data_IF_878269111558
#
_entry.id   IF_878269111558
#
_cell.length_a   1.000
_cell.length_b   1.000
_cell.length_c   1.000
_cell.angle_alpha   90.00
_cell.angle_beta   90.00
_cell.angle_gamma   90.00
#
_symmetry.space_group_name_H-M   'P 1'
#
loop_
_entity.id
_entity.type
_entity.pdbx_description
1 polymer ?
#
# COMPACT_ATOMS: atom_id res chain seq x y z
N UNK A 1 12.61 21.26 -37.50
CA UNK A 1 12.05 20.49 -36.06
C UNK A 1 11.97 19.77 -35.35
N UNK A 2 12.12 19.32 -34.08
CA UNK A 2 11.86 18.12 -33.43
C UNK A 2 10.59 17.76 -32.77
N UNK A 3 10.30 16.17 -33.29
CA UNK A 3 8.90 16.33 -32.72
C UNK A 3 8.75 16.16 -31.49
N UNK A 4 7.75 17.13 -30.69
CA UNK A 4 7.41 17.14 -29.18
C UNK A 4 6.90 15.28 -28.90
N UNK A 5 7.78 14.59 -28.07
CA UNK A 5 7.16 13.01 -27.90
C UNK A 5 5.80 13.27 -27.48
N UNK A 6 4.73 12.34 -28.06
CA UNK A 6 3.49 12.24 -27.76
C UNK A 6 3.38 12.07 -26.65
N UNK A 7 2.73 12.37 -25.37
CA UNK A 7 2.37 11.98 -24.19
C UNK A 7 1.91 10.20 -23.83
N UNK A 8 2.09 9.04 -23.56
CA UNK A 8 1.70 8.17 -23.06
C UNK A 8 0.40 8.36 -22.73
N UNK A 9 -0.54 7.37 -23.93
CA UNK A 9 -2.10 6.99 -23.72
C UNK A 9 -2.56 5.33 -23.97
N UNK A 10 -1.68 4.34 -24.19
CA UNK A 10 -2.07 3.13 -24.06
C UNK A 10 -1.25 2.32 -22.58
N UNK A 11 -1.85 1.44 -22.04
CA UNK A 11 -1.26 0.89 -20.38
C UNK A 11 0.09 0.82 -20.68
N UNK A 12 0.37 -0.01 -22.10
CA UNK A 12 1.92 0.03 -22.40
C UNK A 12 2.70 1.18 -22.39
N UNK A 13 2.59 2.00 -23.31
CA UNK A 13 3.10 3.24 -23.27
C UNK A 13 3.32 3.90 -21.87
N UNK A 14 2.00 3.91 -20.88
CA UNK A 14 2.13 4.50 -19.81
C UNK A 14 3.43 3.69 -18.67
N UNK A 15 2.98 1.98 -18.99
CA UNK A 15 4.31 1.28 -18.08
C UNK A 15 5.29 1.31 -18.54
N UNK A 16 5.84 1.69 -19.77
CA UNK A 16 7.22 2.03 -20.40
C UNK A 16 7.61 3.23 -19.52
N UNK A 17 6.90 4.68 -19.30
CA UNK A 17 7.11 5.43 -19.31
C UNK A 17 7.67 5.72 -17.34
N UNK A 18 6.61 4.73 -16.75
CA UNK A 18 6.77 4.19 -15.55
C UNK A 18 8.00 3.74 -15.11
N UNK A 19 8.20 2.72 -15.47
CA UNK A 19 9.26 1.86 -15.52
C UNK A 19 10.94 2.88 -15.88
N UNK A 20 10.75 3.18 -17.06
CA UNK A 20 11.97 4.72 -17.36
C UNK A 20 12.03 4.77 -16.35
N UNK A 21 11.29 6.03 -15.70
CA UNK A 21 11.01 6.61 -14.36
C UNK A 21 11.88 6.12 -13.32
N UNK A 22 11.33 5.03 -12.98
CA UNK A 22 11.47 4.13 -11.88
C UNK A 22 13.16 3.76 -11.91
N UNK A 23 13.45 3.73 -13.27
CA UNK A 23 14.88 2.67 -13.33
C UNK A 23 15.87 4.40 -12.78
N UNK A 24 15.77 5.34 -13.20
CA UNK A 24 16.31 6.56 -12.80
C UNK A 24 16.23 6.60 -11.69
N UNK A 25 15.09 6.68 -10.59
CA UNK A 25 15.64 6.87 -9.70
C UNK A 25 15.82 5.99 -8.69
N UNK A 26 15.85 4.61 -9.09
CA UNK A 26 16.38 3.88 -8.10
C UNK A 26 18.19 3.46 -8.41
N UNK A 27 18.32 4.02 -9.51
CA UNK A 27 19.92 4.21 -9.87
C UNK A 27 20.51 5.43 -8.85
N UNK A 28 19.22 6.49 -9.14
CA UNK A 28 19.74 7.71 -8.01
C UNK A 28 19.82 7.44 -6.69
N UNK A 29 19.15 6.76 -6.25
CA UNK A 29 19.21 5.90 -4.73
C UNK A 29 20.16 4.72 -4.31
N UNK A 30 20.57 4.08 -5.25
CA UNK A 30 21.73 3.22 -5.16
C UNK A 30 22.73 3.23 -5.84
N UNK A 31 22.99 3.02 -7.12
CA UNK A 31 24.40 3.06 -7.91
C UNK A 31 25.10 4.52 -7.91
N UNK A 32 24.16 5.58 -7.99
CA UNK A 32 24.69 6.75 -8.04
C UNK A 32 24.24 7.57 -6.68
N UNK A 33 24.32 7.22 -5.50
CA UNK A 33 23.83 7.48 -4.07
C UNK A 33 24.55 8.30 -3.42
N UNK A 34 25.93 8.72 -3.58
CA UNK A 34 26.94 9.31 -3.53
C UNK A 34 26.27 10.80 -4.35
N UNK A 35 26.76 10.81 -5.40
CA UNK A 35 26.20 11.86 -6.28
C UNK A 35 25.04 12.59 -5.93
N UNK A 36 23.92 11.82 -6.07
CA UNK A 36 22.78 12.44 -5.39
C UNK A 36 23.06 13.27 -3.86
N UNK A 37 23.17 12.43 -3.00
CA UNK A 37 23.15 12.99 -1.99
C UNK A 37 24.27 13.93 -1.54
N UNK A 38 25.33 14.27 -2.56
CA UNK A 38 25.86 15.51 -2.56
C UNK A 38 25.50 16.55 -3.41
N UNK A 39 24.46 16.31 -4.25
CA UNK A 39 23.43 17.25 -4.78
C UNK A 39 22.09 17.97 -4.32
N UNK A 40 22.04 16.75 -3.73
CA UNK A 40 20.49 17.43 -2.55
C UNK A 40 21.18 18.11 -0.96
N UNK A 41 22.03 19.67 -1.53
CA UNK A 41 22.24 20.10 -0.55
C UNK A 41 21.62 21.37 0.42
N UNK A 42 21.37 20.77 2.01
CA UNK A 42 20.18 21.69 2.67
C UNK A 42 20.34 23.24 2.47
N UNK A 43 21.24 23.75 2.06
CA UNK A 43 21.76 25.10 2.19
C UNK A 43 20.92 25.74 0.55
N UNK A 44 20.43 24.76 -0.22
CA UNK A 44 19.77 25.45 -1.19
C UNK A 44 18.18 25.34 -0.75
N UNK A 45 17.56 26.36 -2.14
CA UNK A 45 16.39 26.26 -1.70
C UNK A 45 15.52 24.75 -1.81
N UNK A 46 14.48 24.54 -2.35
CA UNK A 46 13.21 23.20 -1.96
C UNK A 46 13.61 22.20 -3.02
N UNK A 47 14.79 21.74 -2.68
CA UNK A 47 15.06 20.44 -4.24
C UNK A 47 13.88 19.31 -4.55
N UNK A 48 13.95 18.57 -5.51
CA UNK A 48 13.19 17.97 -6.16
C UNK A 48 14.06 16.60 -6.62
N UNK A 49 13.74 15.63 -6.78
CA UNK A 49 14.13 14.39 -7.59
C UNK A 49 13.23 14.04 -8.46
N UNK A 50 13.71 13.90 -9.45
CA UNK A 50 13.06 13.55 -11.17
C UNK A 50 13.52 12.16 -11.66
N UNK A 51 12.56 11.30 -11.96
CA UNK A 51 12.68 10.55 -12.48
C UNK A 51 12.14 10.89 -14.58
N UNK A 52 13.09 10.72 -15.55
CA UNK A 52 12.91 11.07 -16.80
C UNK A 52 13.06 9.68 -17.72
N UNK A 53 12.04 9.43 -18.29
CA UNK A 53 11.30 8.07 -19.08
C UNK A 53 12.53 7.96 -20.46
N UNK A 54 13.68 8.24 -20.22
CA UNK A 54 14.95 8.12 -21.03
C UNK A 54 15.86 7.61 -19.83
N UNK A 55 15.23 6.88 -18.98
CA UNK A 55 15.99 6.00 -17.26
C UNK A 55 17.02 6.97 -16.47
N UNK A 56 17.18 8.46 -17.40
CA UNK A 56 17.97 9.18 -16.20
C UNK A 56 17.32 10.00 -14.96
N UNK A 57 17.84 10.55 -14.33
CA UNK A 57 17.81 11.09 -13.21
C UNK A 57 17.49 12.63 -12.92
N UNK A 58 17.20 13.35 -11.96
CA UNK A 58 17.35 14.75 -11.71
C UNK A 58 17.29 15.54 -10.61
N UNK A 59 18.38 16.24 -10.08
CA UNK A 59 18.18 16.81 -8.78
C UNK A 59 17.32 18.52 -8.99
N UNK A 60 16.60 19.02 -9.13
CA UNK A 60 16.22 20.13 -9.17
C UNK A 60 15.17 20.81 -8.88
N UNK A 61 15.40 22.47 -9.08
CA UNK A 61 14.01 23.35 -7.99
C UNK A 61 12.50 22.56 -8.93
N UNK A 62 11.68 22.95 -8.21
CA UNK A 62 10.22 22.57 -8.85
C UNK A 62 9.97 23.29 -10.03
N UNK A 63 9.29 22.74 -11.07
CA UNK A 63 8.93 23.32 -12.06
C UNK A 63 8.34 25.00 -12.07
N UNK A 64 8.83 26.29 -12.59
CA UNK A 64 8.02 27.73 -12.54
C UNK A 64 7.07 27.59 -13.12
N UNK A 65 6.32 26.82 -13.65
CA UNK A 65 5.20 26.76 -14.60
C UNK A 65 3.70 26.80 -13.68
N UNK A 66 2.71 27.70 -13.63
CA UNK A 66 1.70 27.03 -12.99
C UNK A 66 0.33 27.36 -13.88
N UNK A 67 -0.42 25.69 -13.46
CA UNK A 67 0.07 24.69 -13.29
C UNK A 67 1.31 24.12 -13.85
N UNK A 68 1.89 22.91 -13.33
CA UNK A 68 2.83 22.59 -14.10
C UNK A 68 1.82 21.22 -15.14
N UNK A 69 2.88 21.17 -16.13
CA UNK A 69 2.68 19.89 -16.75
C UNK A 69 2.11 18.74 -16.35
N UNK A 70 3.10 18.37 -15.51
CA UNK A 70 2.48 17.06 -14.52
C UNK A 70 2.47 17.22 -13.44
N UNK A 71 2.36 16.07 -12.30
CA UNK A 71 2.46 16.39 -10.78
C UNK A 71 4.14 16.30 -10.34
N UNK A 72 3.97 17.58 -9.59
CA UNK A 72 5.47 17.77 -8.62
C UNK A 72 5.71 16.55 -7.61
N UNK A 73 7.15 16.13 -8.03
CA UNK A 73 7.36 15.42 -6.96
C UNK A 73 7.41 16.03 -5.30
N UNK A 74 7.76 15.28 -4.19
CA UNK A 74 7.95 15.75 -2.71
C UNK A 74 9.30 16.80 -2.99
N UNK A 75 8.80 18.06 -2.25
CA UNK A 75 9.57 19.28 -2.48
C UNK A 75 10.39 19.36 -1.09
N UNK A 76 11.69 19.84 -0.96
CA UNK A 76 12.56 19.81 -0.07
C UNK A 76 13.32 18.96 0.49
N UNK A 77 13.48 18.00 -0.20
CA UNK A 77 13.86 16.61 -0.06
C UNK A 77 15.36 17.12 0.54
N UNK A 78 16.22 17.74 0.65
CA UNK A 78 17.43 18.46 0.71
C UNK A 78 17.28 18.89 2.07
N UNK A 79 16.33 19.50 3.00
CA UNK A 79 16.21 19.99 4.40
C UNK A 79 16.32 18.74 5.34
N UNK A 80 15.99 17.42 5.08
CA UNK A 80 15.82 16.18 5.70
C UNK A 80 16.91 15.34 6.20
N UNK A 81 18.31 15.86 5.20
CA UNK A 81 19.41 15.03 4.42
C UNK A 81 20.01 14.86 5.71
N UNK A 82 20.07 15.91 6.55
CA UNK A 82 21.80 16.19 7.75
C UNK A 82 21.01 15.97 8.78
N UNK A 83 19.26 16.21 8.98
CA UNK A 83 18.78 15.71 10.39
C UNK A 83 18.11 14.27 10.69
N UNK A 84 18.53 13.44 9.66
CA UNK A 84 18.50 12.11 10.27
C UNK A 84 19.63 11.15 9.70
N UNK A 85 19.47 9.62 9.76
CA UNK A 85 19.98 8.77 9.22
C UNK A 85 20.21 8.86 7.95
N UNK A 86 21.19 8.73 7.10
CA UNK A 86 21.50 8.21 5.67
C UNK A 86 20.47 7.31 5.19
N UNK A 87 20.34 6.30 5.88
CA UNK A 87 19.18 5.25 5.67
C UNK A 87 18.00 5.51 5.47
N UNK A 88 17.67 5.95 6.63
CA UNK A 88 16.33 6.61 6.91
C UNK A 88 15.99 7.67 6.00
N UNK A 89 16.59 8.64 5.60
CA UNK A 89 16.29 9.83 4.62
C UNK A 89 16.50 9.10 3.13
N UNK A 90 17.26 8.29 2.86
CA UNK A 90 17.23 7.82 1.17
C UNK A 90 15.51 6.71 1.45
N UNK A 91 15.37 6.24 2.27
CA UNK A 91 14.10 5.53 2.25
C UNK A 91 12.71 6.51 2.16
N UNK A 92 12.85 7.23 3.08
CA UNK A 92 12.16 8.52 2.96
C UNK A 92 11.47 9.06 1.24
N UNK A 93 12.47 9.23 0.59
CA UNK A 93 13.15 9.57 -0.88
C UNK A 93 12.67 8.67 -1.62
N UNK A 94 13.02 7.42 -1.19
CA UNK A 94 12.14 6.17 -1.71
C UNK A 94 10.49 6.52 -1.86
N UNK A 95 9.83 6.15 -0.67
CA UNK A 95 8.35 6.42 -0.85
C UNK A 95 7.55 7.47 -1.42
N UNK A 96 8.68 8.84 -1.37
CA UNK A 96 7.88 9.78 -1.75
C UNK A 96 8.20 9.56 -3.35
N UNK A 97 8.65 9.25 -3.79
CA UNK A 97 9.26 8.92 -5.08
C UNK A 97 7.97 7.83 -5.82
N UNK A 98 7.89 6.79 -5.00
CA UNK A 98 6.49 5.49 -5.39
C UNK A 98 5.30 6.43 -5.24
N UNK A 99 5.37 7.11 -4.87
CA UNK A 99 4.14 7.89 -4.57
C UNK A 99 4.17 8.74 -6.00
N UNK A 100 5.28 9.47 -6.51
CA UNK A 100 5.21 10.61 -7.60
C UNK A 100 5.07 9.69 -8.88
N UNK A 101 5.90 8.51 -8.89
CA UNK A 101 5.49 7.57 -9.64
C UNK A 101 4.04 7.15 -10.60
N UNK A 102 3.35 6.74 -9.32
CA UNK A 102 2.57 6.43 -9.25
C UNK A 102 1.00 7.50 -9.58
N UNK A 103 1.51 8.88 -9.32
CA UNK A 103 0.56 9.90 -9.78
C UNK A 103 1.10 10.59 -11.04
N UNK A 104 2.17 10.36 -11.61
CA UNK A 104 2.27 10.49 -13.20
C UNK A 104 1.81 9.46 -13.79
N UNK A 105 1.73 8.47 -13.28
CA UNK A 105 1.26 6.87 -14.26
C UNK A 105 -0.05 7.44 -14.26
N UNK A 106 -0.90 7.32 -13.67
CA UNK A 106 -2.36 8.22 -13.36
C UNK A 106 -2.58 8.84 -14.08
N UNK A 107 -2.15 10.45 -14.13
CA UNK A 107 -2.16 11.60 -14.90
C UNK A 107 -2.23 11.21 -16.41
N UNK A 108 -1.24 10.67 -16.40
CA UNK A 108 -1.66 9.92 -18.29
C UNK A 108 -2.37 8.93 -18.35
N UNK A 109 -2.84 8.47 -17.35
CA UNK A 109 -3.75 7.47 -17.23
C UNK A 109 -5.16 7.73 -17.27
N UNK A 110 -5.33 9.20 -16.93
CA UNK A 110 -6.27 9.63 -16.77
C UNK A 110 -7.54 9.67 -17.76
N UNK A 111 -7.53 9.27 -19.09
CA UNK A 111 -8.24 8.95 -19.84
C UNK A 111 -8.79 7.45 -19.73
N UNK A 112 -7.72 6.22 -19.23
CA UNK A 112 -8.06 5.03 -19.32
C UNK A 112 -9.42 4.34 -18.84
N UNK A 113 -10.08 3.61 -19.32
CA UNK A 113 -11.56 2.76 -18.45
C UNK A 113 -10.80 1.82 -17.12
N UNK A 114 -11.68 1.77 -16.21
CA UNK A 114 -11.59 0.59 -15.28
C UNK A 114 -10.45 -0.61 -15.17
N UNK A 115 -10.92 -1.38 -16.27
CA UNK A 115 -10.38 -2.27 -16.39
C UNK A 115 -8.57 -1.94 -17.02
N UNK A 116 -8.80 -0.67 -18.13
CA UNK A 116 -6.69 -0.66 -18.43
C UNK A 116 -6.49 0.07 -16.98
N UNK A 117 -7.00 0.83 -16.34
CA UNK A 117 -6.56 1.17 -14.82
C UNK A 117 -5.64 0.12 -13.72
N UNK A 118 -6.92 -0.83 -13.85
CA UNK A 118 -6.29 -2.15 -13.43
C UNK A 118 -5.43 -3.00 -13.83
N UNK A 119 -5.34 -3.05 -14.83
CA UNK A 119 -4.03 -3.36 -15.72
C UNK A 119 -2.84 -2.79 -15.81
N UNK A 120 -2.93 -1.57 -15.69
CA UNK A 120 -1.78 -0.55 -15.68
C UNK A 120 -1.15 -1.17 -14.33
N UNK A 121 -2.27 -1.12 -13.35
CA UNK A 121 -1.81 -0.54 -11.52
C UNK A 121 -0.83 -2.61 -11.36
N UNK A 122 -1.46 -3.50 -11.84
CA UNK A 122 -0.97 -4.60 -11.80
C UNK A 122 0.21 -4.73 -12.41
N UNK A 123 0.77 -4.48 -13.34
CA UNK A 123 2.02 -4.43 -14.42
C UNK A 123 3.06 -3.37 -13.53
N UNK A 124 2.96 -2.25 -12.62
CA UNK A 124 3.36 -1.35 -11.55
C UNK A 124 3.68 -2.29 -10.24
N UNK A 125 2.85 -3.34 -9.79
CA UNK A 125 3.41 -4.13 -8.84
C UNK A 125 4.01 -5.08 -9.00
N UNK A 126 4.33 -5.89 -9.90
CA UNK A 126 4.99 -6.78 -10.60
C UNK A 126 6.12 -6.32 -10.26
N UNK A 127 6.37 -4.93 -10.13
CA UNK A 127 7.50 -4.99 -9.71
C UNK A 127 7.51 -4.16 -8.30
N UNK A 128 9.19 -4.53 -7.43
CA UNK A 128 9.06 -4.03 -6.34
C UNK A 128 9.27 -2.28 -6.50
N UNK A 129 8.66 -1.94 -5.42
CA UNK A 129 8.94 -0.53 -5.08
C UNK A 129 10.20 -0.25 -4.91
N UNK A 130 10.36 1.47 -5.43
CA UNK A 130 11.87 1.84 -5.31
C UNK A 130 11.96 1.54 -3.30
N UNK A 131 11.13 1.95 -2.26
CA UNK A 131 11.21 2.00 -0.83
C UNK A 131 11.97 0.56 -0.96
N UNK A 132 11.10 -0.95 -1.22
CA UNK A 132 12.01 -2.30 -0.94
C UNK A 132 13.37 -2.71 -1.68
N UNK A 133 13.37 -1.62 -3.07
CA UNK A 133 14.66 -1.80 -3.39
C UNK A 133 16.06 -1.56 -2.40
N UNK A 134 15.79 -0.20 -2.03
CA UNK A 134 16.49 0.98 -1.22
C UNK A 134 16.73 0.27 0.43
N UNK A 135 16.04 -0.56 0.89
CA UNK A 135 15.88 -1.13 1.88
C UNK A 135 15.92 -2.63 1.68
N UNK A 136 16.36 -3.29 0.65
CA UNK A 136 16.72 -4.40 0.24
C UNK A 136 15.67 -5.49 0.55
N UNK A 137 14.20 -5.03 1.16
CA UNK A 137 13.02 -5.68 1.57
C UNK A 137 12.82 -6.66 0.66
N UNK A 138 12.91 -7.74 0.76
CA UNK A 138 12.40 -8.68 -0.30
C UNK A 138 10.61 -8.79 -0.35
N UNK A 139 10.21 -8.77 -2.10
CA UNK A 139 8.75 -8.31 -1.95
C UNK A 139 8.55 -10.17 -0.92
N UNK A 140 7.30 -9.91 -0.65
CA UNK A 140 6.58 -10.86 0.38
C UNK A 140 5.92 -12.21 -1.29
N UNK A 141 6.26 -13.52 -1.72
CA UNK A 141 5.89 -13.97 -2.89
C UNK A 141 4.68 -14.82 -2.13
N UNK A 142 3.96 -14.82 -2.52
CA UNK A 142 2.53 -15.61 -2.73
C UNK A 142 3.15 -16.80 -2.86
N UNK A 143 2.89 -17.56 -1.55
CA UNK A 143 2.85 -19.33 -1.36
C UNK A 143 1.36 -19.94 -2.63
N UNK A 144 1.88 -20.77 -3.78
CA UNK A 144 0.65 -21.16 -4.24
C UNK A 144 0.12 -22.41 -2.99
N UNK A 145 -1.16 -22.20 -2.66
CA UNK A 145 -1.87 -23.10 -1.59
C UNK A 145 -2.03 -24.25 -1.77
N UNK A 146 -1.21 -25.75 -1.95
CA UNK A 146 -1.00 -26.99 -1.90
C UNK A 146 -2.18 -27.66 -1.01
N UNK A 147 -2.71 -28.24 -1.94
CA UNK A 147 -4.14 -29.04 -1.13
C UNK A 147 -3.46 -30.65 -0.19
N UNK A 148 -4.70 -30.68 0.43
CA UNK A 148 -4.25 -31.70 1.31
C UNK A 148 -4.05 -33.43 1.38
N UNK A 149 -2.95 -33.65 1.56
CA UNK A 149 -2.55 -35.02 1.21
C UNK A 149 -2.23 -35.92 2.88
N UNK A 150 -3.15 -36.73 2.97
CA UNK A 150 -2.83 -37.63 4.37
C UNK A 150 -2.02 -38.27 4.34
N UNK A 151 -1.52 -38.63 5.86
CA UNK A 151 -0.92 -40.50 6.19
C UNK A 151 0.43 -40.18 6.33
N UNK A 152 1.55 -40.35 6.59
CA UNK A 152 1.76 -41.28 8.15
C UNK A 152 3.19 -41.39 8.95
N UNK A 153 3.08 -40.94 10.23
CA UNK A 153 4.06 -42.11 11.32
C UNK A 153 5.23 -42.19 11.09
N UNK A 154 6.05 -41.50 12.15
CA UNK A 154 7.59 -41.99 12.61
C UNK A 154 7.64 -41.54 13.85
N UNK A 155 8.07 -42.51 14.39
CA UNK A 155 8.79 -42.01 16.10
C UNK A 155 9.88 -42.45 16.35
N UNK A 156 10.75 -41.43 17.14
CA UNK A 156 11.49 -41.52 17.99
C UNK A 156 11.77 -40.51 19.42
N UNK A 157 12.35 -41.01 20.49
CA UNK A 157 12.71 -40.38 22.00
C UNK A 157 13.74 -39.79 22.29
N UNK A 158 13.72 -38.62 23.24
CA UNK A 158 14.87 -38.22 24.22
C UNK A 158 15.35 -37.12 23.70
N UNK A 159 16.04 -35.98 25.05
CA UNK A 159 15.74 -36.07 26.32
C UNK A 159 15.67 -34.88 27.05
N UNK A 160 15.33 -34.98 27.99
CA UNK A 160 15.83 -33.61 29.21
C UNK A 160 16.85 -32.54 29.30
N UNK A 161 17.37 -31.07 29.42
CA UNK A 161 16.54 -30.15 30.36
C UNK A 161 16.37 -29.07 30.21
N UNK A 162 16.40 -28.37 30.88
CA UNK A 162 15.49 -27.52 32.00
C UNK A 162 15.62 -26.56 32.92
N UNK A 163 14.81 -26.07 33.86
CA UNK A 163 15.07 -24.82 35.19
C UNK A 163 14.67 -23.34 33.88
N UNK A 164 13.81 -22.59 34.87
CA UNK A 164 13.02 -21.30 34.51
C UNK A 164 13.64 -20.23 35.94
N UNK A 165 13.31 -19.14 35.68
CA UNK A 165 12.83 -17.80 36.19
C UNK A 165 13.24 -16.47 35.68
N UNK A 166 11.65 -16.10 35.51
CA UNK A 166 11.65 -14.22 35.81
C UNK A 166 11.63 -13.30 34.73
N UNK A 167 10.90 -12.58 34.29
CA UNK A 167 10.74 -11.58 33.02
C UNK A 167 11.00 -10.27 33.90
N UNK A 168 10.57 -9.00 33.45
CA UNK A 168 10.01 -8.79 31.96
C UNK A 168 10.40 -7.64 31.58
N UNK A 169 10.01 -7.51 30.19
CA UNK A 169 9.76 -6.92 28.73
C UNK A 169 10.21 -5.36 29.02
N UNK A 170 10.53 -4.78 27.59
CA UNK A 170 9.88 -3.89 26.87
C UNK A 170 10.18 -4.00 25.38
N UNK A 171 9.12 -4.09 24.69
CA UNK A 171 9.11 -3.70 23.10
C UNK A 171 10.04 -4.43 21.72
N UNK A 172 9.80 -5.96 22.10
CA UNK A 172 9.76 -6.57 20.88
C UNK A 172 8.23 -7.03 20.40
N UNK A 173 7.67 -6.40 19.23
CA UNK A 173 6.67 -7.17 18.98
C UNK A 173 6.95 -6.84 17.47
N UNK A 174 7.14 -8.47 16.90
CA UNK A 174 7.22 -8.65 15.49
C UNK A 174 5.42 -9.06 15.15
N UNK A 175 5.12 -7.78 14.52
CA UNK A 175 3.63 -8.08 13.72
C UNK A 175 4.13 -9.33 12.60
N UNK A 176 3.68 -10.81 12.99
CA UNK A 176 3.54 -11.57 11.85
C UNK A 176 2.42 -11.18 11.43
N UNK A 177 2.39 -12.09 9.75
CA UNK A 177 1.17 -11.36 8.61
C UNK A 177 -0.06 -11.90 8.99
N UNK A 178 -0.74 -11.07 8.98
CA UNK A 178 -2.56 -11.36 8.84
C UNK A 178 -2.97 -10.67 7.41
N UNK A 179 -2.02 -11.18 6.43
CA UNK A 179 -3.00 -11.39 4.95
C UNK A 179 -3.99 -12.50 5.01
N UNK A 180 -4.69 -12.21 5.71
CA UNK A 180 -6.43 -12.83 4.73
C UNK A 180 -7.63 -12.81 5.67
N UNK A 181 -7.75 -11.12 6.22
CA UNK A 181 -9.24 -10.66 5.83
C UNK A 181 -9.04 -9.35 5.06
N UNK A 182 -9.46 -9.54 3.73
CA UNK A 182 -10.48 -8.61 3.12
C UNK A 182 -11.89 -9.72 3.80
N UNK A 183 -12.35 -8.88 4.79
CA UNK A 183 -13.18 -9.72 5.67
C UNK A 183 -14.84 -9.36 5.07
N UNK A 184 -14.86 -11.06 4.42
CA UNK A 184 -16.20 -10.68 3.92
C UNK A 184 -17.44 -10.48 4.91
N UNK A 185 -17.95 -9.49 4.48
CA UNK A 185 -18.73 -8.60 5.85
C UNK A 185 -20.00 -9.55 6.52
N UNK A 186 -19.63 -10.02 7.44
CA UNK A 186 -20.58 -11.38 7.82
C UNK A 186 -21.84 -11.31 8.14
N UNK A 187 -22.59 -11.61 8.31
CA UNK A 187 -24.02 -11.22 8.81
C UNK A 187 -23.65 -11.91 10.14
N UNK A 188 -23.35 -11.08 11.06
CA UNK A 188 -23.60 -11.12 12.94
C UNK A 188 -24.10 -12.04 13.27
N UNK A 189 -25.68 -12.55 12.59
CA UNK A 189 -26.52 -13.98 12.73
C UNK A 189 -26.88 -14.97 12.02
N UNK A 190 -26.08 -15.44 10.93
CA UNK A 190 -25.93 -16.23 10.07
C UNK A 190 -24.77 -16.70 9.65
N UNK A 191 -23.51 -16.25 9.61
CA UNK A 191 -22.56 -15.95 9.41
C UNK A 191 -22.52 -16.02 7.42
N UNK A 192 -23.51 -15.35 6.95
CA UNK A 192 -23.13 -15.34 4.91
C UNK A 192 -23.00 -14.22 4.87
N UNK A 193 -22.25 -14.65 3.21
CA UNK A 193 -21.27 -13.24 3.44
C UNK A 193 -22.03 -11.74 2.72
N UNK A 194 -21.33 -11.02 2.67
CA UNK A 194 -22.14 -9.95 2.45
C UNK A 194 -22.87 -9.93 0.31
N UNK A 195 -24.14 -9.41 0.32
CA UNK A 195 -24.41 -8.97 -1.41
C UNK A 195 -25.10 -7.56 -1.41
N UNK A 196 -24.91 -6.89 -2.25
CA UNK A 196 -25.34 -5.67 -2.84
C UNK A 196 -27.07 -5.79 -3.11
N UNK A 197 -27.37 -7.24 -3.36
CA UNK A 197 -28.75 -7.08 -4.20
C UNK A 197 -29.70 -7.43 -2.70
N UNK A 198 -29.17 -7.62 -1.56
CA UNK A 198 -29.49 -7.79 0.19
C UNK A 198 -29.76 -6.61 0.88
N UNK A 199 -30.35 -6.32 1.27
CA UNK A 199 -31.01 -5.41 2.59
C UNK A 199 -29.88 -5.69 3.87
N UNK A 200 -29.27 -5.05 4.20
CA UNK A 200 -28.36 -5.06 5.18
C UNK A 200 -28.39 -3.96 6.21
N UNK A 201 -27.69 -4.05 7.67
CA UNK A 201 -27.96 -2.96 8.58
C UNK A 201 -26.82 -3.04 9.98
N UNK A 202 -26.37 -2.19 10.10
CA UNK A 202 -25.01 -2.31 11.02
C UNK A 202 -25.49 -1.84 12.37
N UNK A 203 -25.21 -2.39 13.76
CA UNK A 203 -25.80 -1.82 15.20
C UNK A 203 -24.49 -1.05 15.95
N UNK A 204 -25.04 -0.29 16.12
CA UNK A 204 -24.59 0.84 16.73
C UNK A 204 -24.22 0.39 18.37
N UNK A 205 -24.09 -0.41 18.50
CA UNK A 205 -23.27 -1.16 20.06
C UNK A 205 -22.41 -2.00 19.77
N UNK A 206 -21.97 -2.73 18.62
CA UNK A 206 -21.19 -3.66 18.58
C UNK A 206 -20.62 -3.51 16.83
N UNK A 207 -20.92 -2.70 16.10
CA UNK A 207 -20.21 -2.23 14.93
C UNK A 207 -20.36 -3.84 13.94
N UNK A 208 -20.87 -4.71 14.30
CA UNK A 208 -21.33 -5.74 13.28
C UNK A 208 -23.10 -5.57 12.31
N UNK A 209 -22.50 -5.82 11.22
CA UNK A 209 -23.29 -6.07 10.34
C UNK A 209 -24.30 -7.19 9.90
N UNK A 210 -25.45 -6.84 9.81
CA UNK A 210 -26.64 -7.97 9.59
C UNK A 210 -27.08 -7.70 8.39
N UNK A 211 -27.86 -9.20 7.82
CA UNK A 211 -29.00 -8.97 6.78
C UNK A 211 -30.23 -8.57 7.45
N UNK A 212 -30.92 -7.77 7.05
CA UNK A 212 -32.33 -7.31 8.06
C UNK A 212 -33.38 -8.16 8.33
N UNK A 213 -33.20 -9.14 7.17
CA UNK A 213 -34.19 -10.38 7.06
C UNK A 213 -33.47 -11.48 8.23
N UNK A 214 -32.39 -11.17 8.57
CA UNK A 214 -31.49 -12.12 10.16
C UNK A 214 -32.23 -11.74 11.30
N UNK A 215 -32.25 -9.76 11.02
CA UNK A 215 -32.82 -9.68 12.42
C UNK A 215 -33.88 -8.58 12.77
N UNK A 216 -35.14 -9.08 11.54
CA UNK A 216 -36.55 -8.94 11.35
C UNK A 216 -36.38 -7.01 11.20
N UNK A 217 -35.87 -6.43 10.58
CA UNK A 217 -35.79 -4.97 9.84
C UNK A 217 -36.32 -5.24 8.34
N UNK A 218 -37.07 -4.30 7.96
CA UNK A 218 -37.02 -3.71 6.81
C UNK A 218 -36.52 -2.44 6.68
N UNK A 219 -36.06 -2.28 5.24
CA UNK A 219 -35.66 -0.96 4.52
C UNK A 219 -36.38 0.19 5.36
N UNK A 220 -37.47 0.31 4.79
CA UNK A 220 -38.53 0.88 5.36
C UNK A 220 -38.34 1.42 7.15
N UNK A 221 -38.34 0.45 7.51
CA UNK A 221 -38.39 0.51 8.89
C UNK A 221 -36.97 0.94 9.76
N UNK A 222 -35.54 0.67 9.22
CA UNK A 222 -34.76 1.39 8.81
C UNK A 222 -34.56 3.14 8.94
N UNK A 223 -35.08 3.02 8.14
CA UNK A 223 -35.03 4.64 7.70
C UNK A 223 -35.77 5.68 8.76
N UNK A 224 -36.43 4.85 9.72
CA UNK A 224 -36.67 5.33 11.10
C UNK A 224 -36.04 5.47 12.33
N UNK A 225 -35.63 4.66 12.44
CA UNK A 225 -34.19 4.09 13.32
C UNK A 225 -33.13 5.50 13.54
N UNK A 226 -33.41 6.19 14.31
CA UNK A 226 -32.31 6.60 14.63
C UNK A 226 -31.14 6.12 15.12
N UNK A 227 -30.73 4.82 16.14
CA UNK A 227 -30.11 4.30 16.64
C UNK A 227 -30.56 2.82 16.22
N UNK A 228 -30.01 1.96 15.65
CA UNK A 228 -30.42 0.34 15.82
C UNK A 228 -29.60 -0.55 16.90
N UNK A 229 -29.83 -1.37 17.71
CA UNK A 229 -29.29 -2.27 18.47
C UNK A 229 -29.71 -3.34 18.21
N UNK A 230 -28.56 -4.11 17.96
CA UNK A 230 -28.95 -6.12 17.52
C UNK A 230 -29.63 -6.31 18.32
N UNK A 231 -30.29 -8.30 18.20
CA UNK A 231 -30.81 -8.98 19.19
C UNK A 231 -29.89 -8.95 20.38
N UNK A 232 -28.74 -9.36 19.94
CA UNK A 232 -27.57 -9.52 20.77
C UNK A 232 -27.43 -8.88 21.96
N UNK A 233 -27.23 -7.13 21.62
CA UNK A 233 -27.25 -6.41 22.83
C UNK A 233 -27.74 -6.10 23.13
N UNK A 234 -29.35 -5.65 22.89
CA UNK A 234 -30.71 -5.79 23.28
C UNK A 234 -30.77 -6.57 24.94
N UNK A 235 -30.20 -8.26 24.44
CA UNK A 235 -30.02 -9.27 25.34
C UNK A 235 -29.10 -8.76 27.01
N UNK A 236 -28.43 -8.13 26.25
CA UNK A 236 -26.71 -8.05 26.60
C UNK A 236 -27.43 -6.57 27.62
N UNK A 237 -27.96 -5.67 27.09
CA UNK A 237 -28.19 -4.91 28.65
C UNK A 237 -29.53 -4.80 29.10
N UNK A 238 -30.44 -5.90 29.77
CA UNK A 238 -30.90 -6.82 30.26
C UNK A 238 -30.41 -8.00 31.58
N UNK A 239 -29.21 -7.90 31.94
CA UNK A 239 -28.33 -8.30 32.61
C UNK A 239 -27.50 -7.15 33.41
#
# INVERSE_FOLDING_TARGET
MASIPSSPRTVEEIFKDYNARRTGIVRALTYDVDEFYNLCDPEKENLCLYGHPNETWEVNLPAEEVPPELPEPALGINFARDGMNRRDWLSLVAVHSDCWLLSVSFYFGARLNRNERKRLFSMMNDLPTVFEVVTERKPLKDKPSADSGSRSRGSIKRSNDGQAKSTPNLADESYEEDEEEHGETLCGSCGGNYSADEFWIGCDICEKWYHGKCVKITPAKAESIKQYKCPSCMKRARQ
#
